data_IF_003677076210
#
_entry.id   IF_003677076210
#
_cell.length_a   1.000
_cell.length_b   1.000
_cell.length_c   1.000
_cell.angle_alpha   90.00
_cell.angle_beta   90.00
_cell.angle_gamma   90.00
#
_symmetry.space_group_name_H-M   'P 1'
#
loop_
_entity.id
_entity.type
_entity.pdbx_description
1 polymer ?
#
# COMPACT_ATOMS: atom_id res chain seq x y z
N UNK A 1 14.62 -7.58 10.38
CA UNK A 1 14.02 -6.61 9.03
C UNK A 1 13.19 -5.69 10.03
N UNK A 2 13.30 -4.15 9.08
CA UNK A 2 13.31 -2.89 9.03
C UNK A 2 11.63 -2.67 8.82
N UNK A 3 10.95 -1.64 9.75
CA UNK A 3 9.67 -1.72 9.34
C UNK A 3 8.95 0.26 9.39
N UNK A 4 8.78 0.73 8.52
CA UNK A 4 8.57 2.25 7.89
C UNK A 4 6.60 2.12 7.83
N UNK A 5 6.61 3.02 8.72
CA UNK A 5 5.31 4.00 8.62
C UNK A 5 5.20 5.39 7.66
N UNK A 6 4.03 5.06 6.50
CA UNK A 6 4.00 6.40 6.08
C UNK A 6 2.31 6.76 5.71
N UNK A 7 2.84 8.08 5.85
CA UNK A 7 1.48 8.66 6.08
C UNK A 7 0.67 8.81 4.28
N UNK A 8 -0.48 9.00 3.61
CA UNK A 8 -0.91 9.18 2.25
C UNK A 8 -2.35 9.04 1.82
N UNK A 9 -2.86 9.34 0.85
CA UNK A 9 -3.81 9.51 0.08
C UNK A 9 -3.42 7.77 -0.98
N UNK A 10 -4.56 6.82 -0.51
CA UNK A 10 -4.65 5.66 -1.13
C UNK A 10 -5.45 6.14 -3.02
N UNK A 11 -4.32 5.70 -3.54
CA UNK A 11 -4.55 6.38 -5.05
C UNK A 11 -5.85 4.71 -5.21
N UNK A 12 -5.33 3.42 -4.98
CA UNK A 12 -6.34 2.75 -4.93
C UNK A 12 -5.44 0.88 -5.50
N UNK A 13 -6.50 -0.46 -5.62
CA UNK A 13 -5.90 -1.40 -5.67
C UNK A 13 -5.04 -1.53 -6.99
N UNK A 14 -3.79 -2.03 -6.95
CA UNK A 14 -3.07 -3.12 -8.75
C UNK A 14 -3.32 -4.29 -8.71
N UNK A 15 -3.39 -4.88 -9.50
CA UNK A 15 -3.13 -6.18 -9.66
C UNK A 15 -2.62 -6.34 -11.11
N UNK A 16 -1.49 -7.33 -10.86
CA UNK A 16 -0.65 -7.87 -12.34
C UNK A 16 -0.75 -9.39 -12.38
N UNK A 17 -0.90 -9.88 -13.15
CA UNK A 17 -0.67 -11.70 -13.25
C UNK A 17 1.17 -11.49 -13.97
N UNK A 18 1.46 -12.39 -14.22
CA UNK A 18 2.41 -12.59 -14.84
C UNK A 18 2.71 -13.83 -16.21
N UNK A 19 3.28 -14.03 -17.18
CA UNK A 19 3.10 -15.05 -17.68
C UNK A 19 2.96 -16.97 -17.83
N UNK A 20 3.47 -17.24 -16.08
CA UNK A 20 3.37 -17.99 -15.34
C UNK A 20 1.97 -18.16 -14.54
N UNK A 21 1.11 -17.19 -14.80
CA UNK A 21 -0.43 -17.19 -13.84
C UNK A 21 -0.08 -16.61 -12.68
N UNK A 22 0.94 -16.35 -11.87
CA UNK A 22 1.05 -16.15 -10.78
C UNK A 22 0.73 -14.65 -10.38
N UNK A 23 -0.34 -13.80 -9.86
CA UNK A 23 -0.88 -12.81 -9.43
C UNK A 23 -0.11 -11.90 -8.17
N UNK A 24 0.03 -10.74 -8.64
CA UNK A 24 0.78 -9.89 -8.04
C UNK A 24 0.08 -8.97 -7.53
N UNK A 25 -0.09 -8.28 -6.07
CA UNK A 25 -1.13 -7.69 -5.99
C UNK A 25 -0.30 -6.54 -4.66
N UNK A 26 -0.72 -5.28 -5.04
CA UNK A 26 -0.08 -4.06 -4.81
C UNK A 26 -1.35 -2.49 -4.26
N UNK A 27 -0.82 -2.18 -3.86
CA UNK A 27 -1.79 -0.67 -2.84
C UNK A 27 -0.70 0.65 -3.88
N UNK A 28 -1.39 1.50 -4.48
CA UNK A 28 -0.62 2.72 -4.76
C UNK A 28 -1.21 3.57 -3.64
N UNK A 29 -0.06 4.48 -2.97
CA UNK A 29 -0.61 5.46 -2.22
C UNK A 29 0.32 6.56 -2.47
N UNK A 30 -0.05 7.22 -2.29
CA UNK A 30 0.71 9.06 -2.59
C UNK A 30 1.21 9.50 -1.27
N UNK A 31 2.22 9.60 -1.23
CA UNK A 31 3.19 9.88 -0.04
C UNK A 31 3.24 11.48 0.39
N UNK A 32 2.87 11.65 1.57
CA UNK A 32 3.08 12.91 1.96
C UNK A 32 4.36 13.42 2.05
N UNK A 33 4.73 14.22 1.99
CA UNK A 33 5.97 14.77 2.15
C UNK A 33 6.64 15.81 1.16
N UNK A 34 7.68 16.34 1.57
CA UNK A 34 8.17 17.74 0.38
C UNK A 34 8.14 17.92 -0.84
N UNK A 35 8.44 16.19 -1.09
CA UNK A 35 8.12 16.09 -2.54
C UNK A 35 6.91 14.76 -2.84
N UNK A 36 5.47 14.80 -3.60
CA UNK A 36 4.94 14.19 -3.48
C UNK A 36 5.26 12.46 -4.71
N UNK A 37 5.41 11.50 -4.16
CA UNK A 37 6.01 10.48 -4.50
C UNK A 37 4.57 9.34 -4.45
N UNK A 38 4.07 8.77 -5.86
CA UNK A 38 3.46 7.73 -5.88
C UNK A 38 4.49 6.64 -5.66
N UNK A 39 3.70 5.82 -4.09
CA UNK A 39 5.00 4.66 -3.98
C UNK A 39 3.80 3.28 -4.64
N UNK A 40 4.31 2.58 -5.02
CA UNK A 40 3.67 0.86 -5.08
C UNK A 40 3.92 -0.20 -4.01
N UNK A 41 3.39 -0.22 -2.92
CA UNK A 41 3.25 -1.59 -2.09
C UNK A 41 2.70 -2.98 -2.24
N UNK A 42 3.39 -3.53 -2.18
CA UNK A 42 3.20 -4.95 -2.06
C UNK A 42 1.95 -5.56 -1.21
N UNK A 43 1.36 -6.11 -1.86
CA UNK A 43 0.32 -7.32 -0.92
C UNK A 43 0.69 -8.47 -0.59
N UNK A 44 1.82 -8.82 -0.09
CA UNK A 44 1.63 -10.92 0.35
C UNK A 44 0.57 -11.49 0.14
N UNK A 45 0.30 -12.74 -0.25
CA UNK A 45 -0.48 -13.43 -0.18
C UNK A 45 -0.77 -14.12 0.88
N UNK A 46 -0.06 -14.24 1.88
CA UNK A 46 -0.53 -14.44 3.12
C UNK A 46 -1.52 -13.24 3.72
N UNK A 47 -1.52 -12.05 4.06
CA UNK A 47 -2.45 -10.88 3.96
C UNK A 47 -3.38 -10.64 2.99
N UNK A 48 -3.26 -10.81 1.90
CA UNK A 48 -4.17 -10.95 0.41
C UNK A 48 -5.54 -10.76 0.65
N UNK A 49 -5.99 -11.89 1.84
CA UNK A 49 -7.49 -12.32 1.77
C UNK A 49 -7.87 -10.45 3.01
N UNK A 50 -7.02 -10.82 3.89
CA UNK A 50 -7.57 -9.52 5.14
C UNK A 50 -7.34 -8.24 4.39
N UNK A 51 -6.14 -7.92 3.67
CA UNK A 51 -6.06 -6.33 3.11
C UNK A 51 -6.56 -6.02 1.83
N UNK A 52 -6.64 -6.84 1.14
CA UNK A 52 -7.36 -6.19 -0.21
C UNK A 52 -8.88 -5.37 0.07
N UNK A 53 -9.60 -6.24 0.55
CA UNK A 53 -10.70 -5.71 1.15
C UNK A 53 -10.59 -4.40 1.45
N UNK A 54 -9.73 -3.98 2.65
CA UNK A 54 -9.50 -2.69 3.15
C UNK A 54 -8.64 -2.24 2.18
N UNK A 55 -8.02 -1.81 1.01
CA UNK A 55 -7.42 -1.26 0.11
C UNK A 55 -8.34 -1.18 -0.60
N UNK A 56 -8.98 -1.87 -1.00
CA UNK A 56 -10.34 -1.59 -1.73
C UNK A 56 -11.12 -0.36 -1.16
N UNK A 57 -11.69 -0.48 -0.07
CA UNK A 57 -12.48 0.57 0.22
C UNK A 57 -11.98 2.01 0.25
N UNK A 58 -10.72 1.73 0.43
CA UNK A 58 -9.60 2.54 1.11
C UNK A 58 -9.51 3.83 -0.07
N UNK A 59 -9.95 3.62 -1.20
CA UNK A 59 -9.59 4.46 -2.27
C UNK A 59 -9.98 6.00 -2.38
N UNK A 60 -9.08 6.92 -2.50
CA UNK A 60 -9.39 8.32 -2.15
C UNK A 60 -9.50 8.53 -0.70
N UNK A 61 -8.73 7.83 0.15
CA UNK A 61 -8.92 7.88 1.72
C UNK A 61 -7.58 7.82 2.09
N UNK A 62 -7.30 9.57 3.54
CA UNK A 62 -6.02 9.43 3.81
C UNK A 62 -5.52 7.70 4.71
N UNK A 63 -4.66 7.69 5.00
CA UNK A 63 -4.82 6.16 5.18
C UNK A 63 -3.14 6.02 6.01
N UNK A 64 -2.44 5.43 6.94
CA UNK A 64 -1.47 5.23 7.40
C UNK A 64 -0.88 3.73 6.68
N UNK A 65 0.04 3.84 6.07
CA UNK A 65 0.51 2.70 5.56
C UNK A 65 1.91 2.15 6.47
N UNK A 66 1.78 0.59 6.99
CA UNK A 66 2.91 0.10 7.70
C UNK A 66 3.27 -0.67 7.11
N UNK A 67 4.62 -0.43 6.86
CA UNK A 67 5.23 -1.41 5.40
C UNK A 67 6.65 -2.43 5.93
N UNK A 68 6.79 -3.66 5.90
CA UNK A 68 7.82 -4.11 6.27
C UNK A 68 9.17 -3.79 4.37
N UNK A 69 10.23 -3.79 4.89
CA UNK A 69 11.61 -3.61 3.97
C UNK A 69 12.01 -4.69 3.77
N UNK A 70 12.04 -5.71 2.41
CA UNK A 70 12.71 -6.62 2.12
C UNK A 70 13.56 -6.28 1.11
N UNK A 71 14.59 -6.91 1.39
CA UNK A 71 15.75 -6.38 -0.05
C UNK A 71 16.27 -7.90 -1.17
N UNK A 72 15.69 -7.58 -2.24
CA UNK A 72 16.24 -8.93 -2.90
C UNK A 72 16.78 -8.63 -3.55
N UNK A 73 17.84 -9.40 -3.39
CA UNK A 73 19.42 -9.17 -3.76
C UNK A 73 19.55 -9.76 -5.47
N UNK A 74 19.31 -10.77 -5.45
CA UNK A 74 18.67 -10.74 -7.31
C UNK A 74 18.60 -9.63 -7.98
N UNK A 75 17.90 -8.93 -7.75
CA UNK A 75 16.96 -7.71 -8.56
C UNK A 75 17.98 -6.60 -7.83
N UNK A 76 18.50 -6.24 -6.72
CA UNK A 76 19.37 -5.66 -6.28
C UNK A 76 18.35 -4.61 -5.86
N UNK A 77 17.05 -4.52 -5.31
CA UNK A 77 15.80 -3.63 -5.25
C UNK A 77 15.11 -4.09 -3.95
N UNK A 78 15.06 -2.84 -3.25
CA UNK A 78 13.91 -2.75 -2.15
C UNK A 78 12.68 -3.23 -2.68
N UNK A 79 12.02 -4.25 -1.58
CA UNK A 79 10.52 -4.54 -1.77
C UNK A 79 10.23 -3.88 -0.76
N UNK A 80 8.89 -3.28 -0.76
CA UNK A 80 7.75 -2.78 0.53
C UNK A 80 6.79 -3.56 0.84
N UNK A 81 6.42 -4.32 1.26
CA UNK A 81 5.62 -5.28 1.91
C UNK A 81 4.41 -4.40 2.46
N UNK A 82 3.61 -4.38 2.19
CA UNK A 82 2.08 -3.69 3.24
C UNK A 82 1.50 -4.99 4.04
N UNK A 83 1.94 -4.53 5.44
CA UNK A 83 1.90 -5.35 6.73
C UNK A 83 0.48 -4.79 7.39
N UNK A 84 0.05 -3.63 6.96
CA UNK A 84 -1.20 -2.79 7.88
C UNK A 84 -1.49 -1.13 7.24
N UNK A 85 -2.72 -1.57 7.13
CA UNK A 85 -3.36 -0.45 6.29
C UNK A 85 -4.41 0.42 7.34
N UNK A 86 -4.37 1.63 7.89
CA UNK A 86 -5.11 2.25 8.88
C UNK A 86 -5.72 3.31 8.19
N UNK A 87 -6.65 3.04 7.46
CA UNK A 87 -7.42 4.58 6.81
C UNK A 87 -8.19 4.76 7.83
N UNK A 88 -7.78 6.57 7.64
CA UNK A 88 -8.74 7.72 8.36
C UNK A 88 -9.97 7.57 8.19
N UNK A 89 -10.67 7.07 8.89
CA UNK A 89 -12.16 7.39 9.21
C UNK A 89 -12.35 8.77 9.27
N UNK A 90 -12.39 10.02 8.75
CA UNK A 90 -12.95 11.03 9.13
C UNK A 90 -13.77 11.35 9.27
N UNK A 91 -14.38 11.85 10.63
CA UNK A 91 -15.89 12.84 10.28
C UNK A 91 -15.76 13.33 9.31
N UNK A 92 -17.07 13.59 9.08
CA UNK A 92 -17.22 14.42 7.95
C UNK A 92 -17.13 15.27 7.97
N UNK A 93 -16.80 16.15 6.79
CA UNK A 93 -16.01 17.67 6.55
C UNK A 93 -17.16 18.16 6.93
N UNK A 94 -16.78 18.96 8.34
CA UNK A 94 -17.86 20.12 9.11
C UNK A 94 -18.49 21.20 7.78
N UNK A 95 -19.39 21.27 7.14
CA UNK A 95 -19.78 21.93 5.94
C UNK A 95 -19.43 23.56 6.99
N UNK A 96 -19.04 24.56 6.81
CA UNK A 96 -19.34 25.75 6.95
C UNK A 96 -20.31 26.38 6.72
#
# INVERSE_FOLDING_TARGET
>A
MAQVTMKGLVLGYGERKNKEGKVYRSLRLDVEGKDSLTMQLNIPEDTAATLIPVVQAAKHKAATATVELRFLAKANMWLFDLIQLDVQTGGQPAKA
#
